data_IF_639615049302
#
_entry.id   IF_639615049302
#
_cell.length_a   1.000
_cell.length_b   1.000
_cell.length_c   1.000
_cell.angle_alpha   90.00
_cell.angle_beta   90.00
_cell.angle_gamma   90.00
#
_symmetry.space_group_name_H-M   'P 1'
#
loop_
_entity.id
_entity.type
_entity.pdbx_description
1 polymer ?
#
# COMPACT_ATOMS: atom_id res chain seq x y z
N UNK A 1 29.39 9.65 -27.77
CA UNK A 1 29.27 10.37 -28.52
C UNK A 1 29.29 9.23 -30.04
N UNK A 2 28.52 8.74 -30.28
CA UNK A 2 28.77 7.85 -31.12
C UNK A 2 26.60 8.52 -31.66
N UNK A 3 26.55 8.60 -33.33
CA UNK A 3 25.42 8.99 -33.53
C UNK A 3 25.01 7.65 -34.15
N UNK A 4 23.80 7.31 -33.22
CA UNK A 4 22.94 6.34 -33.88
C UNK A 4 21.99 6.99 -34.91
N UNK A 5 22.12 6.82 -36.02
CA UNK A 5 21.62 6.65 -36.73
C UNK A 5 20.41 5.48 -36.95
N UNK A 6 19.43 5.14 -37.58
CA UNK A 6 17.96 4.45 -37.64
C UNK A 6 17.27 4.42 -36.76
N UNK A 7 15.46 4.29 -37.37
CA UNK A 7 14.79 3.92 -38.44
C UNK A 7 13.64 4.82 -38.80
N UNK A 8 13.59 5.18 -40.11
CA UNK A 8 12.30 5.63 -40.38
C UNK A 8 11.40 4.56 -40.71
N UNK A 9 10.14 4.47 -40.11
CA UNK A 9 9.34 3.59 -40.53
C UNK A 9 8.55 4.06 -41.81
N UNK A 10 8.61 3.88 -42.64
CA UNK A 10 7.80 3.83 -43.87
C UNK A 10 6.72 2.98 -43.68
N UNK A 11 5.76 2.65 -43.77
CA UNK A 11 4.68 2.04 -43.62
C UNK A 11 3.92 2.09 -45.02
N UNK A 12 4.89 1.78 -46.16
CA UNK A 12 4.01 1.83 -47.37
C UNK A 12 2.77 1.17 -47.45
N UNK A 13 1.73 0.81 -47.47
CA UNK A 13 0.52 0.43 -48.03
C UNK A 13 0.25 0.79 -49.40
N UNK A 14 0.45 0.12 -50.65
CA UNK A 14 0.30 -0.01 -51.16
C UNK A 14 -1.01 -0.55 -51.66
N UNK A 15 -1.96 0.31 -51.38
CA UNK A 15 -3.45 -0.06 -51.72
C UNK A 15 -3.98 0.12 -53.07
N UNK A 16 -4.37 -1.29 -54.04
CA UNK A 16 -3.97 -1.13 -55.19
C UNK A 16 -5.46 -1.13 -55.55
N UNK A 17 -5.34 0.40 -56.54
CA UNK A 17 -6.66 0.61 -57.50
C UNK A 17 -7.90 1.05 -57.07
N UNK A 18 -8.21 2.45 -57.02
CA UNK A 18 -9.14 3.07 -57.67
C UNK A 18 -8.61 4.65 -57.66
N UNK A 19 -8.70 5.33 -58.69
CA UNK A 19 -8.18 6.90 -58.82
C UNK A 19 -8.98 8.08 -57.69
N UNK A 20 -9.41 7.70 -56.50
CA UNK A 20 -9.79 8.71 -55.66
C UNK A 20 -8.49 9.17 -54.96
N UNK A 21 -9.22 11.27 -55.21
CA UNK A 21 -8.21 12.11 -54.37
C UNK A 21 -8.94 12.06 -52.79
N UNK A 22 -8.05 11.37 -52.75
CA UNK A 22 -7.43 10.89 -50.89
C UNK A 22 -6.04 10.84 -50.50
N UNK A 23 -6.01 10.69 -49.09
CA UNK A 23 -4.85 10.34 -48.36
C UNK A 23 -4.32 8.95 -48.97
N UNK A 24 -3.23 9.01 -49.28
CA UNK A 24 -2.65 8.07 -49.86
C UNK A 24 -0.75 7.68 -49.25
N UNK A 25 -0.62 9.13 -48.95
CA UNK A 25 1.13 9.06 -47.90
C UNK A 25 0.51 10.03 -47.46
N UNK A 26 1.45 9.32 -46.02
CA UNK A 26 1.50 10.61 -45.10
C UNK A 26 2.94 10.00 -44.50
N UNK A 27 3.91 11.19 -42.91
CA UNK A 27 4.72 10.48 -42.64
C UNK A 27 4.95 11.12 -40.68
N UNK A 28 4.70 10.35 -39.91
CA UNK A 28 4.84 10.84 -38.44
C UNK A 28 6.42 11.60 -38.18
N UNK A 29 6.48 12.64 -37.76
CA UNK A 29 7.73 12.86 -37.49
C UNK A 29 7.55 13.08 -35.50
N UNK A 30 8.27 13.00 -34.92
CA UNK A 30 8.01 12.87 -33.19
C UNK A 30 9.39 13.15 -32.68
N UNK A 31 9.66 14.00 -31.27
CA UNK A 31 10.33 14.41 -30.64
C UNK A 31 9.88 14.23 -28.87
N UNK A 32 10.16 14.00 -28.41
CA UNK A 32 11.41 13.02 -27.63
C UNK A 32 10.87 11.40 -28.78
N UNK A 33 11.83 10.96 -29.49
CA UNK A 33 11.74 9.43 -30.27
C UNK A 33 11.02 8.01 -28.64
N UNK A 34 10.18 7.54 -29.28
CA UNK A 34 9.62 6.54 -28.76
C UNK A 34 10.52 5.60 -28.18
N UNK A 35 10.86 4.91 -26.79
CA UNK A 35 11.26 3.88 -26.58
C UNK A 35 11.07 2.62 -26.33
N UNK A 36 10.88 1.90 -27.32
CA UNK A 36 10.10 0.36 -27.35
C UNK A 36 8.88 0.52 -27.68
N UNK A 37 8.09 1.56 -28.81
CA UNK A 37 7.05 2.50 -28.81
C UNK A 37 6.15 2.91 -27.97
N UNK A 38 6.67 3.35 -27.26
CA UNK A 38 6.40 4.54 -25.73
C UNK A 38 6.86 5.84 -25.53
N UNK A 39 5.97 6.15 -24.28
CA UNK A 39 6.33 8.00 -24.00
C UNK A 39 6.29 7.25 -22.82
N UNK A 40 6.95 8.04 -21.63
CA UNK A 40 6.90 8.18 -20.39
C UNK A 40 5.87 8.43 -19.58
N UNK A 41 6.32 8.61 -18.38
CA UNK A 41 5.45 9.68 -17.77
C UNK A 41 5.70 11.44 -18.44
N UNK A 42 4.26 12.35 -17.64
CA UNK A 42 4.49 13.51 -18.32
C UNK A 42 5.19 13.95 -19.16
N UNK A 43 5.54 13.36 -20.01
CA UNK A 43 6.85 13.47 -20.91
C UNK A 43 6.17 14.26 -22.35
N UNK A 44 6.90 15.41 -22.17
CA UNK A 44 6.54 16.30 -23.23
C UNK A 44 6.64 15.87 -24.47
N UNK A 45 6.27 15.64 -25.66
CA UNK A 45 5.97 14.89 -27.10
C UNK A 45 5.66 16.36 -28.13
N UNK A 46 6.21 16.26 -28.75
CA UNK A 46 6.12 17.22 -30.15
C UNK A 46 6.11 16.36 -31.30
N UNK A 47 4.74 15.98 -31.86
CA UNK A 47 3.95 14.85 -32.85
C UNK A 47 4.03 15.96 -34.38
N UNK A 48 4.45 15.83 -34.96
CA UNK A 48 4.01 15.90 -36.90
C UNK A 48 4.07 14.71 -37.70
N UNK A 49 2.29 15.64 -38.16
CA UNK A 49 2.04 14.35 -39.33
C UNK A 49 2.13 15.25 -40.68
N UNK A 50 3.07 14.99 -41.49
CA UNK A 50 3.45 15.38 -42.78
C UNK A 50 2.44 14.89 -43.94
N UNK A 51 1.62 15.56 -44.53
CA UNK A 51 0.95 15.06 -46.01
C UNK A 51 1.25 15.88 -47.03
N UNK A 52 2.10 14.48 -48.10
CA UNK A 52 1.85 14.96 -49.55
C UNK A 52 0.95 15.32 -49.97
N UNK A 53 0.82 16.66 -50.50
CA UNK A 53 -0.40 17.31 -51.31
C UNK A 53 -0.92 16.74 -52.77
N UNK A 54 0.24 16.00 -53.21
CA UNK A 54 0.06 14.94 -54.48
C UNK A 54 -1.28 14.63 -54.56
N UNK A 55 -1.33 13.83 -53.46
CA UNK A 55 -2.71 13.21 -53.53
C UNK A 55 -3.72 13.29 -53.28
N UNK A 56 -4.14 14.82 -53.23
CA UNK A 56 -5.32 15.73 -53.29
C UNK A 56 -5.54 16.63 -54.77
N UNK A 57 -5.11 16.16 -55.38
CA UNK A 57 -4.97 16.75 -57.12
C UNK A 57 -5.67 15.77 -58.44
N UNK A 58 -7.03 16.19 -58.64
CA UNK A 58 -7.56 15.72 -60.06
C UNK A 58 -8.92 16.10 -60.50
N UNK A 59 -9.67 16.89 -59.30
CA UNK A 59 -10.35 16.74 -59.79
C UNK A 59 -11.59 17.77 -59.05
N UNK A 60 -11.15 18.58 -58.15
CA UNK A 60 -11.28 20.30 -57.57
C UNK A 60 -12.17 19.26 -56.17
N UNK A 61 -11.24 18.51 -55.63
CA UNK A 61 -11.40 18.02 -54.12
C UNK A 61 -9.91 18.30 -53.46
N UNK A 62 -9.91 19.55 -52.38
CA UNK A 62 -9.07 20.01 -51.98
C UNK A 62 -8.69 19.63 -50.05
N UNK A 63 -7.65 19.15 -49.64
CA UNK A 63 -7.82 18.86 -48.46
C UNK A 63 -8.05 20.07 -47.47
N UNK A 64 -8.80 20.04 -46.56
CA UNK A 64 -9.86 20.88 -45.87
C UNK A 64 -9.78 20.57 -44.71
N UNK A 65 -10.01 19.42 -43.86
CA UNK A 65 -9.53 19.64 -42.40
C UNK A 65 -8.67 17.96 -41.93
N UNK A 66 -8.36 18.42 -40.62
CA UNK A 66 -7.60 17.51 -39.90
C UNK A 66 -8.23 17.28 -38.84
N UNK A 67 -8.50 15.95 -38.53
CA UNK A 67 -9.43 15.74 -37.21
C UNK A 67 -8.54 14.43 -36.57
N UNK A 68 -7.68 14.93 -35.67
CA UNK A 68 -6.92 14.30 -34.40
C UNK A 68 -8.05 13.59 -33.61
N UNK A 69 -7.66 12.41 -33.20
CA UNK A 69 -8.66 11.83 -32.07
C UNK A 69 -6.92 10.88 -31.07
N UNK A 70 -7.12 11.71 -30.27
CA UNK A 70 -6.11 10.93 -29.09
C UNK A 70 -6.72 10.00 -28.38
N UNK A 71 -5.74 9.13 -28.29
CA UNK A 71 -5.74 7.99 -27.12
C UNK A 71 -5.95 8.22 -25.33
N UNK A 72 -6.68 7.93 -24.47
CA UNK A 72 -6.61 8.25 -23.45
C UNK A 72 -5.40 8.90 -22.33
N UNK A 73 -4.17 8.13 -22.74
CA UNK A 73 -3.20 8.28 -22.08
C UNK A 73 -2.44 9.91 -22.41
N UNK A 74 -3.04 10.56 -23.37
CA UNK A 74 -2.63 12.06 -23.47
C UNK A 74 -3.07 13.29 -22.58
N UNK A 75 -2.59 14.45 -21.61
CA UNK A 75 -3.31 14.89 -20.99
C UNK A 75 -3.76 16.22 -22.24
N UNK A 76 -4.84 16.48 -22.91
CA UNK A 76 -5.40 17.36 -23.51
C UNK A 76 -5.52 18.62 -22.87
N UNK A 77 -5.62 18.88 -22.09
CA UNK A 77 -5.37 20.36 -21.33
C UNK A 77 -3.89 21.23 -21.48
N UNK A 78 -3.09 20.00 -21.73
CA UNK A 78 -1.66 20.62 -22.38
C UNK A 78 -1.46 20.94 -23.81
N UNK A 79 -2.67 20.15 -24.76
CA UNK A 79 -2.45 20.58 -25.98
C UNK A 79 -2.53 21.67 -26.49
N UNK A 80 -1.02 21.93 -27.45
CA UNK A 80 -0.82 23.06 -27.93
C UNK A 80 -0.21 22.63 -29.75
N UNK A 81 -1.09 23.68 -30.52
CA UNK A 81 -0.88 23.44 -31.98
C UNK A 81 -0.11 23.90 -32.87
N UNK A 82 0.36 23.75 -33.61
CA UNK A 82 1.43 24.08 -34.95
C UNK A 82 0.52 23.90 -36.49
N UNK A 83 -0.06 25.24 -36.99
CA UNK A 83 -0.66 24.94 -38.29
C UNK A 83 0.38 25.19 -39.06
N UNK A 84 0.56 24.29 -40.33
CA UNK A 84 1.33 24.74 -40.93
C UNK A 84 0.81 26.22 -42.02
N UNK A 85 1.77 26.52 -43.16
CA UNK A 85 1.57 27.66 -43.54
C UNK A 85 0.57 27.14 -44.76
N UNK A 86 -0.24 27.87 -45.27
CA UNK A 86 -1.34 28.18 -46.34
C UNK A 86 -0.27 28.32 -47.71
N UNK A 87 -0.48 27.35 -48.88
CA UNK A 87 0.45 27.29 -49.93
C UNK A 87 -1.15 28.09 -50.80
N UNK A 88 -2.13 28.30 -51.00
CA UNK A 88 -2.74 29.11 -51.56
C UNK A 88 -2.60 30.39 -52.02
N UNK A 89 -2.79 30.82 -52.73
CA UNK A 89 -2.97 32.29 -53.35
C UNK A 89 -4.21 32.94 -53.08
N UNK A 90 -4.97 32.68 -52.14
CA UNK A 90 -6.08 32.98 -52.28
C UNK A 90 -6.54 34.19 -50.44
N UNK A 91 -5.51 33.96 -49.78
CA UNK A 91 -5.90 34.56 -48.83
C UNK A 91 -6.01 34.04 -47.71
N UNK A 92 -5.97 32.21 -47.70
CA UNK A 92 -6.81 31.63 -47.13
C UNK A 92 -5.76 31.25 -45.73
N UNK A 93 -5.83 30.53 -45.12
CA UNK A 93 -4.87 29.96 -43.59
C UNK A 93 -5.73 28.58 -42.87
N UNK A 94 -4.76 27.75 -42.31
CA UNK A 94 -4.34 26.59 -41.44
C UNK A 94 -5.14 27.44 -40.21
N UNK A 95 -5.96 26.71 -39.86
CA UNK A 95 -6.03 27.33 -38.20
C UNK A 95 -6.47 26.08 -37.42
N UNK A 96 -6.19 25.97 -36.01
CA UNK A 96 -7.18 24.98 -35.22
C UNK A 96 -8.44 25.62 -34.50
N UNK A 97 -9.58 24.60 -34.74
CA UNK A 97 -10.69 24.80 -34.10
C UNK A 97 -11.34 24.04 -33.26
N UNK A 98 -11.28 24.64 -31.52
CA UNK A 98 -11.35 23.49 -30.62
C UNK A 98 -12.80 22.98 -30.46
N UNK A 99 -13.70 23.29 -31.01
CA UNK A 99 -15.21 22.50 -30.79
C UNK A 99 -15.83 22.72 -32.53
N UNK A 100 -17.09 21.57 -32.14
CA UNK A 100 -17.74 21.30 -33.41
C UNK A 100 -17.62 22.41 -34.73
N UNK A 101 -17.72 21.82 -35.86
CA UNK A 101 -17.24 23.01 -37.35
C UNK A 101 -19.02 21.97 -37.93
N UNK A 102 -20.12 23.05 -37.97
CA UNK A 102 -20.78 22.98 -38.47
C UNK A 102 -21.05 23.38 -40.03
N UNK A 103 -21.21 22.63 -41.31
CA UNK A 103 -21.32 23.51 -42.49
C UNK A 103 -22.76 23.94 -42.27
N UNK A 104 -23.00 25.11 -42.72
CA UNK A 104 -24.12 25.62 -42.88
C UNK A 104 -24.92 25.25 -44.56
N UNK A 105 -23.96 24.59 -45.18
CA UNK A 105 -24.27 24.01 -46.37
C UNK A 105 -24.81 22.44 -46.57
N UNK A 106 -24.37 21.70 -45.33
CA UNK A 106 -24.27 20.52 -45.90
C UNK A 106 -25.37 20.20 -44.51
N UNK A 107 -25.08 20.88 -43.55
CA UNK A 107 -25.43 20.59 -42.19
C UNK A 107 -24.40 19.63 -41.38
N UNK A 108 -23.41 18.96 -41.86
CA UNK A 108 -22.60 17.89 -41.39
C UNK A 108 -21.39 18.81 -40.58
N UNK A 109 -21.32 17.97 -39.14
CA UNK A 109 -20.87 18.03 -37.90
C UNK A 109 -19.71 17.73 -37.69
N UNK A 110 -17.96 18.06 -37.81
CA UNK A 110 -17.04 18.18 -37.14
C UNK A 110 -16.62 18.10 -35.74
N UNK A 111 -15.40 17.77 -35.39
CA UNK A 111 -14.83 17.92 -34.33
C UNK A 111 -13.99 18.84 -34.04
N UNK A 112 -13.35 18.86 -33.12
CA UNK A 112 -11.80 19.99 -33.35
C UNK A 112 -10.54 19.13 -34.21
N UNK A 113 -10.13 20.08 -34.52
CA UNK A 113 -9.28 19.81 -35.56
C UNK A 113 -8.41 21.10 -36.10
N UNK A 114 -7.59 20.76 -37.34
CA UNK A 114 -6.96 21.50 -37.90
C UNK A 114 -8.06 22.73 -39.62
N UNK A 115 -8.75 23.66 -39.52
CA UNK A 115 -9.41 23.82 -40.41
C UNK A 115 -8.71 24.73 -41.64
N UNK A 116 -8.91 24.75 -42.53
CA UNK A 116 -8.61 25.35 -43.62
C UNK A 116 -9.36 26.78 -44.05
N UNK A 117 -9.22 27.77 -44.00
CA UNK A 117 -10.70 29.11 -43.48
C UNK A 117 -9.65 29.55 -44.91
N UNK A 118 -10.45 30.36 -45.81
CA UNK A 118 -10.66 31.38 -47.06
C UNK A 118 -11.34 32.33 -46.89
N UNK A 119 -11.36 33.17 -47.89
CA UNK A 119 -12.38 34.46 -47.56
C UNK A 119 -13.06 34.36 -49.40
N UNK A 120 -12.56 32.92 -49.44
CA UNK A 120 -13.41 32.37 -51.19
C UNK A 120 -14.07 30.89 -51.09
N UNK A 121 -15.19 30.75 -50.45
CA UNK A 121 -16.04 30.00 -49.95
C UNK A 121 -17.07 29.91 -49.80
N UNK A 122 -18.38 29.36 -49.84
CA UNK A 122 -19.72 29.45 -48.94
C UNK A 122 -20.17 30.75 -48.77
N UNK A 123 -21.20 30.56 -47.82
CA UNK A 123 -22.32 31.94 -47.54
C UNK A 123 -21.60 32.52 -46.41
N UNK A 124 -20.50 32.23 -45.82
CA UNK A 124 -20.27 32.80 -44.47
C UNK A 124 -18.78 32.40 -44.44
N UNK A 125 -17.96 33.77 -44.36
CA UNK A 125 -16.67 33.36 -44.75
C UNK A 125 -15.65 33.56 -43.45
N UNK A 126 -16.02 33.30 -42.24
CA UNK A 126 -15.88 33.23 -40.54
C UNK A 126 -15.98 31.46 -40.39
N UNK A 127 -16.89 29.79 -41.39
CA UNK A 127 -16.97 29.57 -40.75
C UNK A 127 -16.65 28.30 -41.72
N UNK A 128 -15.02 27.42 -41.39
CA UNK A 128 -14.22 26.67 -41.68
C UNK A 128 -14.72 25.82 -42.39
N UNK A 129 -16.00 25.26 -41.95
CA UNK A 129 -17.08 24.16 -42.52
C UNK A 129 -17.67 24.51 -43.71
N UNK A 130 -17.66 25.47 -44.40
CA UNK A 130 -18.00 26.47 -45.24
C UNK A 130 -17.26 26.37 -46.82
N UNK A 131 -16.21 26.67 -46.27
CA UNK A 131 -14.55 26.76 -47.25
C UNK A 131 -14.49 26.32 -48.50
N UNK A 132 -13.74 26.23 -49.55
CA UNK A 132 -13.20 25.12 -50.26
C UNK A 132 -11.41 25.30 -49.53
N UNK A 133 -11.06 23.47 -49.75
CA UNK A 133 -10.21 23.50 -49.18
C UNK A 133 -8.63 24.14 -49.83
N UNK A 134 -7.18 23.56 -49.36
CA UNK A 134 -6.06 24.54 -49.66
C UNK A 134 -5.55 24.05 -50.95
N UNK A 135 -5.38 24.77 -51.94
CA UNK A 135 -4.98 24.56 -53.26
C UNK A 135 -3.94 24.66 -53.51
N UNK A 136 -2.92 23.78 -52.90
CA UNK A 136 -1.79 23.47 -52.94
C UNK A 136 -0.81 23.03 -54.30
N UNK A 137 0.33 23.89 -55.11
CA UNK A 137 1.12 23.10 -56.03
C UNK A 137 1.22 21.81 -55.68
N UNK A 138 1.27 21.15 -56.79
CA UNK A 138 2.03 19.39 -57.06
C UNK A 138 3.41 19.87 -55.99
N UNK A 139 3.42 18.75 -55.51
CA UNK A 139 5.70 18.85 -54.45
C UNK A 139 5.27 19.22 -53.03
N UNK A 140 4.64 20.34 -52.89
CA UNK A 140 4.55 20.82 -51.53
C UNK A 140 3.85 19.73 -49.93
N UNK A 141 4.72 19.21 -48.99
CA UNK A 141 4.26 18.84 -47.90
C UNK A 141 3.42 20.03 -47.00
N UNK A 142 2.44 19.54 -46.25
CA UNK A 142 1.70 20.17 -45.38
C UNK A 142 2.34 19.34 -44.13
N UNK A 143 2.84 20.14 -42.98
CA UNK A 143 3.14 19.78 -41.44
C UNK A 143 1.91 20.28 -40.58
N UNK A 144 0.92 19.44 -39.49
CA UNK A 144 0.63 19.82 -38.88
C UNK A 144 1.02 18.92 -37.61
N UNK A 145 1.40 19.95 -36.65
CA UNK A 145 1.99 19.78 -35.54
C UNK A 145 1.44 19.77 -34.34
N UNK A 146 1.15 18.74 -33.15
CA UNK A 146 0.80 19.16 -31.84
C UNK A 146 1.87 18.67 -30.86
N UNK A 147 1.78 19.62 -29.70
CA UNK A 147 2.95 19.43 -28.24
C UNK A 147 2.17 19.48 -27.30
N UNK A 148 2.14 17.76 -27.11
CA UNK A 148 1.49 17.63 -25.39
C UNK A 148 2.07 16.87 -24.69
N UNK A 149 1.47 16.56 -23.34
CA UNK A 149 2.15 16.13 -22.62
C UNK A 149 1.21 14.27 -22.60
N UNK A 150 2.18 13.23 -21.96
CA UNK A 150 1.34 11.76 -21.21
C UNK A 150 0.64 12.09 -19.84
N UNK A 151 -0.04 11.40 -19.76
CA UNK A 151 -0.79 11.84 -18.28
C UNK A 151 0.64 11.34 -17.42
N UNK A 152 0.36 11.54 -15.90
CA UNK A 152 0.76 10.95 -14.74
C UNK A 152 0.91 9.52 -14.77
N UNK A 153 1.69 8.99 -14.24
CA UNK A 153 2.12 7.37 -13.71
C UNK A 153 0.98 7.53 -13.01
N UNK A 154 0.54 8.03 -12.17
CA UNK A 154 -0.67 7.79 -11.26
C UNK A 154 -1.98 7.74 -11.23
N UNK A 155 -1.92 8.48 -12.75
CA UNK A 155 -3.02 8.35 -13.00
C UNK A 155 -2.92 7.57 -14.75
N UNK A 156 -1.86 6.80 -14.79
CA UNK A 156 -2.10 5.71 -15.62
C UNK A 156 -2.65 4.36 -15.38
N UNK A 157 -3.94 3.61 -16.23
CA UNK A 157 -4.36 3.43 -16.60
C UNK A 157 -4.34 1.77 -17.71
N UNK A 158 -3.91 0.37 -17.09
CA UNK A 158 -3.70 -0.82 -17.81
C UNK A 158 -4.27 -0.76 -19.48
N UNK A 159 -5.49 -0.09 -19.37
CA UNK A 159 -6.29 0.38 -20.53
C UNK A 159 -5.94 1.40 -21.67
N UNK A 160 -5.14 2.17 -20.84
CA UNK A 160 -4.52 3.30 -21.74
C UNK A 160 -3.83 3.44 -22.70
N UNK A 161 -4.27 3.80 -24.04
CA UNK A 161 -3.19 4.34 -25.25
C UNK A 161 -2.57 5.92 -25.30
N UNK A 162 -1.72 5.77 -26.12
CA UNK A 162 -0.89 6.72 -26.48
C UNK A 162 -1.17 7.11 -28.48
N UNK A 163 -2.21 6.36 -29.14
CA UNK A 163 -3.03 6.15 -30.24
C UNK A 163 -3.15 7.67 -30.41
N UNK A 164 -2.94 8.12 -32.29
CA UNK A 164 -3.23 9.10 -32.58
C UNK A 164 -3.80 8.70 -34.04
N UNK A 165 -5.43 8.77 -33.85
CA UNK A 165 -5.87 8.91 -35.60
C UNK A 165 -6.48 9.70 -35.88
N UNK A 166 -5.93 9.94 -37.16
CA UNK A 166 -6.61 11.12 -38.14
C UNK A 166 -7.05 10.86 -39.00
N UNK A 167 -8.20 11.80 -38.82
CA UNK A 167 -9.38 11.72 -39.74
C UNK A 167 -8.75 13.01 -40.80
N UNK A 168 -8.77 12.78 -42.24
CA UNK A 168 -8.69 13.89 -42.82
C UNK A 168 -9.81 13.83 -43.64
N UNK A 169 -10.57 15.53 -44.03
CA UNK A 169 -11.21 15.93 -45.02
C UNK A 169 -10.96 16.48 -46.06
N UNK A 170 -11.46 16.15 -47.36
CA UNK A 170 -11.57 17.15 -48.20
C UNK A 170 -12.84 18.10 -47.88
N UNK A 171 -12.65 18.75 -49.12
CA UNK A 171 -13.67 20.29 -49.15
C UNK A 171 -15.27 19.66 -49.43
N UNK A 172 -15.27 18.56 -49.79
CA UNK A 172 -16.69 17.99 -49.98
C UNK A 172 -16.99 17.17 -48.74
N UNK A 173 -16.63 16.76 -48.10
CA UNK A 173 -16.81 15.96 -46.64
C UNK A 173 -16.70 16.56 -45.95
N UNK A 174 -15.74 17.81 -45.69
CA UNK A 174 -16.09 18.69 -44.48
C UNK A 174 -17.88 19.21 -44.89
N UNK A 175 -18.02 19.64 -45.75
CA UNK A 175 -19.35 20.43 -46.61
C UNK A 175 -19.27 21.39 -47.36
N UNK A 176 -18.06 21.80 -47.76
CA UNK A 176 -18.12 23.16 -48.51
C UNK A 176 -18.65 23.07 -50.04
N UNK A 177 -19.06 21.95 -50.37
CA UNK A 177 -19.43 21.44 -51.81
C UNK A 177 -20.60 20.28 -52.20
N UNK A 178 -21.54 20.85 -53.07
CA UNK A 178 -22.65 20.16 -53.21
C UNK A 178 -22.67 18.97 -54.17
N UNK A 179 -21.63 18.30 -54.77
CA UNK A 179 -21.56 16.86 -55.43
C UNK A 179 -20.86 16.19 -54.61
N UNK A 180 -21.72 14.72 -55.70
CA UNK A 180 -21.02 13.53 -54.91
C UNK A 180 -19.49 13.48 -54.26
N UNK A 181 -19.48 12.62 -53.01
CA UNK A 181 -18.32 12.58 -52.64
C UNK A 181 -17.94 11.98 -53.26
N UNK A 182 -16.50 11.99 -54.04
CA UNK A 182 -15.36 11.17 -54.43
C UNK A 182 -14.44 10.53 -53.81
N UNK A 183 -13.97 11.25 -52.57
CA UNK A 183 -13.17 10.83 -51.73
C UNK A 183 -14.36 10.15 -50.80
N UNK A 184 -14.80 9.29 -50.24
CA UNK A 184 -15.61 8.52 -48.72
C UNK A 184 -14.97 7.38 -48.47
N UNK A 185 -13.70 6.66 -48.74
CA UNK A 185 -13.05 5.59 -47.71
C UNK A 185 -11.40 5.94 -48.07
N UNK A 186 -10.85 6.90 -47.34
CA UNK A 186 -9.64 6.99 -47.03
C UNK A 186 -9.40 6.24 -45.86
N UNK A 187 -8.14 5.62 -45.67
CA UNK A 187 -7.56 5.13 -44.17
C UNK A 187 -7.44 6.56 -43.64
N UNK A 188 -7.61 6.16 -42.66
CA UNK A 188 -7.25 7.11 -41.61
C UNK A 188 -5.52 7.35 -41.14
N UNK A 189 -4.83 8.31 -40.86
CA UNK A 189 -3.61 8.35 -40.33
C UNK A 189 -3.58 7.74 -38.95
N UNK A 190 -2.61 6.84 -38.78
CA UNK A 190 -2.90 6.38 -37.38
C UNK A 190 -1.08 5.86 -37.21
N UNK A 191 -1.07 6.53 -35.95
CA UNK A 191 -0.25 6.57 -34.99
C UNK A 191 -0.42 5.92 -33.99
N UNK A 192 0.41 4.38 -34.03
CA UNK A 192 -0.07 3.40 -33.03
C UNK A 192 1.21 4.03 -31.74
N UNK A 193 1.15 4.04 -30.18
CA UNK A 193 1.75 3.53 -29.64
C UNK A 193 1.12 3.60 -28.07
N UNK A 194 1.65 3.35 -27.22
CA UNK A 194 1.08 2.99 -25.84
C UNK A 194 2.11 4.04 -24.70
N UNK A 195 1.57 3.96 -23.21
CA UNK A 195 1.84 4.55 -22.68
C UNK A 195 2.56 3.34 -21.56
N UNK A 196 3.83 4.08 -21.11
CA UNK A 196 4.58 3.20 -20.52
C UNK A 196 4.06 3.47 -18.60
N UNK A 197 3.23 2.85 -17.90
CA UNK A 197 2.21 3.24 -16.45
C UNK A 197 3.92 2.30 -15.87
N UNK A 198 3.82 3.45 -14.59
CA UNK A 198 4.45 2.40 -13.56
C UNK A 198 3.74 0.97 -13.47
N UNK A 199 4.04 -0.22 -13.33
CA UNK A 199 4.12 -1.43 -12.94
C UNK A 199 4.91 -2.00 -12.34
N UNK A 200 4.68 -1.31 -10.92
CA UNK A 200 4.81 -1.17 -9.37
C UNK A 200 3.82 -1.38 -8.62
N UNK A 201 3.68 -2.76 -8.16
CA UNK A 201 2.72 -2.27 -6.67
C UNK A 201 3.45 -3.00 -5.28
N UNK A 202 3.35 -2.03 -4.39
CA UNK A 202 3.96 -1.40 -2.85
C UNK A 202 2.67 -2.69 -2.24
N UNK A 203 1.49 -2.61 -2.95
CA UNK A 203 0.17 -2.87 -2.04
C UNK A 203 -0.26 -1.48 -1.18
N UNK A 204 -1.01 -2.03 -0.06
CA UNK A 204 -1.71 -0.60 -0.02
C UNK A 204 -0.92 -0.44 1.84
N UNK A 205 -1.42 0.69 2.03
CA UNK A 205 -0.82 1.09 3.61
C UNK A 205 -1.32 0.34 4.50
N UNK A 206 -0.45 -0.07 5.99
CA UNK A 206 -1.03 -0.90 6.93
C UNK A 206 -0.82 0.14 8.19
N UNK A 207 -1.50 -0.36 9.42
CA UNK A 207 -1.45 -0.27 10.94
C UNK A 207 -1.31 -1.53 11.48
N UNK A 208 -0.01 -1.79 12.20
CA UNK A 208 0.10 -3.24 12.88
C UNK A 208 0.65 -2.54 14.15
N UNK A 209 -0.48 -3.41 15.28
CA UNK A 209 0.20 -2.94 16.50
C UNK A 209 0.08 -4.63 16.73
N UNK A 210 1.80 -4.66 17.89
CA UNK A 210 2.26 -5.78 18.49
C UNK A 210 2.61 -5.84 20.24
N UNK A 211 2.16 -6.58 21.05
CA UNK A 211 2.63 -7.21 22.19
C UNK A 211 4.06 -6.77 22.50
N UNK A 212 4.81 -6.12 23.37
CA UNK A 212 5.96 -5.90 23.70
C UNK A 212 7.04 -6.76 23.95
N UNK A 213 6.30 -7.92 24.59
CA UNK A 213 6.42 -9.41 25.02
C UNK A 213 6.14 -10.58 24.01
N UNK A 214 5.98 -10.28 22.39
CA UNK A 214 5.04 -11.06 21.50
C UNK A 214 6.45 -11.65 21.18
N UNK A 215 6.20 -12.60 20.25
CA UNK A 215 7.38 -13.28 19.16
C UNK A 215 7.97 -12.27 17.94
N UNK A 216 9.12 -13.12 17.19
CA UNK A 216 9.44 -11.99 16.53
C UNK A 216 8.41 -12.23 15.06
N UNK A 217 8.07 -11.62 14.43
CA UNK A 217 7.18 -11.30 13.36
C UNK A 217 8.13 -11.08 11.95
N UNK A 218 7.42 -11.54 11.01
CA UNK A 218 8.05 -11.69 9.70
C UNK A 218 6.91 -10.70 8.78
N UNK A 219 7.39 -9.46 9.07
CA UNK A 219 6.52 -8.45 7.94
C UNK A 219 5.74 -8.40 6.55
N UNK A 220 6.76 -9.41 5.93
CA UNK A 220 6.28 -9.54 4.48
C UNK A 220 5.34 -10.45 4.63
N UNK A 221 4.67 -10.99 5.87
CA UNK A 221 3.90 -12.13 5.63
C UNK A 221 1.86 -10.88 5.78
N UNK A 222 2.08 -10.05 5.98
CA UNK A 222 1.17 -8.79 5.88
C UNK A 222 1.10 -8.14 4.07
N UNK A 223 2.16 -7.97 3.41
CA UNK A 223 1.90 -7.48 2.48
C UNK A 223 1.01 -8.36 1.69
N UNK A 224 -0.38 -7.85 0.48
CA UNK A 224 -1.06 -8.46 0.29
C UNK A 224 -0.56 -8.16 -1.87
N UNK A 225 -0.83 -8.81 -2.47
CA UNK A 225 -0.94 -8.49 -4.14
C UNK A 225 0.28 -7.50 -4.26
N UNK A 226 1.58 -7.53 -4.03
CA UNK A 226 2.45 -6.62 -3.72
C UNK A 226 3.48 -7.91 -4.90
N UNK A 227 4.59 -6.96 -5.91
CA UNK A 227 5.72 -7.03 -6.15
C UNK A 227 6.91 -7.52 -5.41
N UNK A 228 8.57 -7.29 -5.91
CA UNK A 228 9.12 -8.23 -5.27
C UNK A 228 9.89 -6.54 -5.02
N UNK A 229 9.91 -5.92 -3.58
CA UNK A 229 10.91 -4.75 -3.84
C UNK A 229 11.40 -4.77 -1.85
N UNK A 230 11.48 -3.84 -1.44
CA UNK A 230 12.99 -3.35 -0.72
C UNK A 230 12.26 -2.81 0.73
N UNK A 231 12.79 -3.01 2.12
CA UNK A 231 12.17 -2.20 2.98
C UNK A 231 13.39 -1.16 3.43
N UNK A 232 12.21 -0.45 3.80
CA UNK A 232 12.86 1.25 4.24
C UNK A 232 12.68 1.98 5.87
N UNK A 233 13.54 2.30 7.00
CA UNK A 233 13.05 2.82 7.80
C UNK A 233 12.77 4.27 8.20
N UNK A 234 11.78 4.70 8.23
CA UNK A 234 10.95 6.05 7.58
C UNK A 234 11.66 6.77 9.41
N UNK A 235 12.92 7.47 8.74
CA UNK A 235 14.27 8.24 9.57
C UNK A 235 14.83 9.15 9.16
N UNK A 236 15.40 10.37 9.40
CA UNK A 236 15.98 11.15 8.95
C UNK A 236 17.47 10.27 7.80
N UNK A 237 17.40 9.29 8.01
CA UNK A 237 18.80 8.92 6.73
C UNK A 237 18.30 7.81 6.50
N UNK A 238 16.64 7.43 6.22
CA UNK A 238 16.40 6.12 5.70
C UNK A 238 16.65 4.80 5.29
N UNK A 239 17.24 4.01 6.41
CA UNK A 239 18.20 3.09 6.31
C UNK A 239 17.41 2.07 5.53
N UNK A 240 18.29 1.38 4.55
CA UNK A 240 17.60 0.00 4.22
C UNK A 240 17.70 -1.27 5.02
N UNK A 241 16.70 -1.74 4.67
CA UNK A 241 16.70 -2.96 5.83
C UNK A 241 16.65 -4.14 4.98
N UNK A 242 16.53 -4.21 3.39
CA UNK A 242 16.64 -5.17 2.49
C UNK A 242 15.27 -6.04 2.14
N UNK A 243 15.32 -7.13 1.64
CA UNK A 243 13.70 -7.45 1.03
C UNK A 243 13.00 -8.05 1.91
N UNK A 244 13.30 -8.64 3.16
CA UNK A 244 12.70 -8.84 4.55
C UNK A 244 12.54 -8.28 5.53
N UNK A 245 11.50 -8.08 6.17
CA UNK A 245 11.55 -7.59 7.57
C UNK A 245 10.87 -8.47 8.24
N UNK A 246 12.21 -9.47 9.64
CA UNK A 246 11.52 -9.36 10.77
C UNK A 246 11.65 -8.56 11.87
N UNK A 247 10.65 -8.48 12.67
CA UNK A 247 10.30 -7.13 13.79
C UNK A 247 10.47 -8.40 14.71
N UNK A 248 11.12 -7.81 15.63
CA UNK A 248 11.27 -8.28 17.22
C UNK A 248 10.45 -6.91 18.18
N UNK A 249 9.32 -7.17 18.94
CA UNK A 249 8.75 -6.78 19.50
C UNK A 249 9.32 -6.39 20.87
N UNK A 250 9.57 -4.71 21.69
CA UNK A 250 10.52 -4.64 22.64
C UNK A 250 12.01 -4.86 22.05
N UNK A 251 12.73 -4.77 20.94
CA UNK A 251 13.94 -4.82 20.64
C UNK A 251 14.01 -3.73 19.10
N UNK A 252 13.24 -4.00 18.36
CA UNK A 252 13.06 -2.90 17.24
C UNK A 252 12.38 -1.51 17.65
N UNK A 253 12.64 -0.52 16.56
CA UNK A 253 11.78 0.45 17.23
C UNK A 253 10.72 1.00 16.37
N UNK A 254 9.09 1.39 17.17
CA UNK A 254 8.26 1.42 16.79
C UNK A 254 8.36 2.39 15.88
N UNK A 255 7.73 2.76 14.45
CA UNK A 255 7.05 3.87 13.82
C UNK A 255 7.01 3.25 12.87
N UNK A 256 7.04 4.06 11.28
CA UNK A 256 6.74 4.01 10.18
C UNK A 256 7.69 3.50 9.03
N UNK A 257 7.50 2.14 9.06
CA UNK A 257 8.40 1.76 7.70
C UNK A 257 7.74 1.41 6.42
N UNK A 258 8.79 1.68 5.24
CA UNK A 258 8.52 2.23 4.18
C UNK A 258 8.58 0.80 3.12
N UNK A 259 7.86 0.46 2.46
CA UNK A 259 8.69 -1.03 1.76
C UNK A 259 8.41 -0.39 -0.01
N UNK A 260 9.07 0.03 -0.74
CA UNK A 260 10.02 0.40 -1.92
C UNK A 260 9.65 -0.66 -3.42
N UNK A 261 8.40 -0.78 -3.98
CA UNK A 261 8.56 -1.33 -5.18
C UNK A 261 8.92 -0.52 -6.39
N UNK A 262 10.24 -0.77 -7.05
CA UNK A 262 10.77 0.01 -8.45
C UNK A 262 10.40 -1.21 -9.14
N UNK A 263 9.77 -0.50 -10.33
CA UNK A 263 10.01 -1.19 -11.65
C UNK A 263 10.80 -0.88 -12.60
N UNK A 264 11.39 -2.12 -12.70
CA UNK A 264 12.80 -2.51 -13.55
C UNK A 264 12.82 -2.06 -15.21
N UNK A 265 11.22 -1.22 -16.15
CA UNK A 265 11.42 -0.91 -16.98
C UNK A 265 11.64 0.73 -17.07
N UNK A 266 11.12 1.39 -15.96
CA UNK A 266 10.92 2.82 -16.00
C UNK A 266 11.91 3.31 -14.90
N UNK A 267 11.85 2.51 -14.05
CA UNK A 267 12.68 3.51 -12.90
C UNK A 267 11.44 3.96 -11.83
N UNK A 268 10.14 3.68 -12.31
CA UNK A 268 9.32 4.17 -11.51
C UNK A 268 8.98 3.52 -10.23
N UNK A 269 8.52 4.17 -8.80
CA UNK A 269 8.50 3.34 -7.22
C UNK A 269 7.16 3.78 -6.97
N UNK A 270 6.57 2.55 -6.35
CA UNK A 270 5.56 2.58 -6.04
C UNK A 270 6.22 2.23 -4.14
N UNK A 271 4.96 3.03 -3.15
CA UNK A 271 5.29 2.76 -2.05
C UNK A 271 4.24 2.27 -0.96
N UNK A 272 4.24 1.52 -0.10
CA UNK A 272 3.63 1.59 0.97
C UNK A 272 4.49 1.70 2.09
N UNK A 273 3.39 2.59 3.19
CA UNK A 273 3.48 2.78 4.55
C UNK A 273 2.96 1.91 5.33
N UNK A 274 3.81 1.06 6.11
CA UNK A 274 3.54 0.21 7.45
C UNK A 274 4.00 0.56 8.91
N UNK A 275 2.52 1.53 9.62
CA UNK A 275 3.28 2.24 10.61
C UNK A 275 3.01 0.51 11.54
N UNK A 276 3.71 0.87 12.51
CA UNK A 276 4.01 -0.48 13.45
C UNK A 276 3.87 0.42 14.82
N UNK A 277 2.98 0.11 15.85
CA UNK A 277 3.05 0.61 16.79
C UNK A 277 3.04 -0.64 18.34
N UNK A 278 3.45 -0.50 19.46
CA UNK A 278 3.86 -1.79 19.90
C UNK A 278 3.30 -1.19 21.41
N UNK A 279 2.55 -2.28 22.01
CA UNK A 279 1.96 -1.97 23.34
C UNK A 279 2.83 -2.60 24.37
N UNK A 280 3.09 -1.71 25.54
CA UNK A 280 3.56 -2.44 26.63
C UNK A 280 2.34 -2.74 27.37
N UNK A 281 2.25 -4.38 27.61
CA UNK A 281 1.41 -5.16 28.57
C UNK A 281 1.82 -5.00 30.23
N UNK A 282 1.09 -5.70 31.23
CA UNK A 282 1.60 -5.86 32.22
C UNK A 282 2.16 -6.84 32.78
N UNK A 283 3.24 -7.20 33.59
CA UNK A 283 3.77 -7.75 34.62
C UNK A 283 3.00 -8.51 35.60
N UNK A 284 2.67 -9.79 35.51
CA UNK A 284 1.53 -10.15 36.95
C UNK A 284 2.42 -11.11 37.82
N UNK A 285 4.18 -10.88 37.35
CA UNK A 285 4.80 -11.63 37.94
C UNK A 285 4.94 -13.19 37.58
N UNK A 286 5.71 -14.24 38.66
CA UNK A 286 5.26 -15.83 38.19
C UNK A 286 4.93 -16.35 39.49
N UNK A 287 4.55 -17.44 39.13
CA UNK A 287 3.46 -18.82 40.03
C UNK A 287 4.84 -19.20 41.59
N UNK A 288 3.96 -19.01 42.19
CA UNK A 288 5.15 -19.78 43.31
C UNK A 288 4.24 -20.46 44.44
N UNK A 289 4.67 -21.37 44.84
CA UNK A 289 4.00 -21.95 46.20
C UNK A 289 4.39 -21.82 47.52
N UNK A 290 3.85 -21.25 48.78
CA UNK A 290 4.28 -21.11 49.82
C UNK A 290 3.84 -21.71 50.88
N UNK A 291 4.15 -22.33 52.10
CA UNK A 291 3.85 -22.88 53.29
C UNK A 291 3.87 -21.91 54.30
N UNK A 292 2.87 -22.09 55.18
CA UNK A 292 2.73 -20.76 56.55
C UNK A 292 2.20 -22.13 57.73
N UNK A 293 2.86 -21.32 58.93
CA UNK A 293 2.14 -22.27 60.10
C UNK A 293 0.65 -21.76 60.42
N UNK A 294 -0.43 -22.48 60.80
CA UNK A 294 -1.87 -21.99 60.76
C UNK A 294 -1.80 -21.07 61.77
N UNK A 295 -0.69 -21.26 63.09
CA UNK A 295 -0.79 -19.72 63.74
C UNK A 295 0.10 -18.61 63.19
N UNK A 296 0.66 -18.87 62.25
CA UNK A 296 1.86 -17.85 61.58
C UNK A 296 1.01 -16.57 61.69
N UNK A 297 1.90 -15.59 61.68
CA UNK A 297 1.86 -13.92 61.03
C UNK A 297 0.98 -14.07 59.80
N UNK A 298 0.33 -12.60 59.17
CA UNK A 298 0.31 -12.27 58.09
C UNK A 298 1.55 -12.08 57.38
N UNK A 299 0.64 -12.30 56.23
CA UNK A 299 2.03 -12.61 55.11
C UNK A 299 1.38 -11.69 53.88
N UNK A 300 2.10 -10.58 52.92
CA UNK A 300 1.48 -9.97 51.50
C UNK A 300 2.03 -10.48 50.86
N UNK A 301 0.84 -11.86 49.93
CA UNK A 301 1.40 -12.42 49.06
C UNK A 301 1.81 -11.49 47.65
N UNK A 302 1.92 -10.61 47.33
CA UNK A 302 2.42 -9.69 46.30
C UNK A 302 4.12 -9.66 46.62
N UNK A 303 4.08 -9.45 47.76
CA UNK A 303 5.66 -9.71 48.10
C UNK A 303 6.27 -11.22 48.23
N UNK A 304 5.51 -11.95 47.72
CA UNK A 304 6.04 -13.32 47.34
C UNK A 304 6.11 -13.92 45.84
N UNK A 305 5.44 -13.55 45.44
CA UNK A 305 5.06 -13.23 43.82
C UNK A 305 7.04 -13.24 43.18
N UNK A 306 7.20 -14.42 41.90
CA UNK A 306 8.48 -14.09 41.81
C UNK A 306 8.75 -13.04 40.36
N UNK A 307 9.89 -12.60 39.88
CA UNK A 307 9.62 -11.80 38.79
C UNK A 307 9.84 -10.58 38.82
N UNK A 308 9.18 -9.74 38.13
CA UNK A 308 9.56 -8.42 38.14
C UNK A 308 7.56 -7.66 38.03
N UNK A 309 7.14 -8.29 39.36
CA UNK A 309 5.47 -7.84 39.46
C UNK A 309 5.29 -6.28 39.06
N UNK A 310 4.43 -5.88 38.00
CA UNK A 310 3.87 -4.72 38.42
C UNK A 310 2.76 -4.77 39.78
N UNK A 311 3.12 -3.35 39.91
CA UNK A 311 1.77 -2.84 41.51
C UNK A 311 0.14 -2.27 40.33
N UNK A 312 -0.78 -2.60 41.33
CA UNK A 312 -1.97 -2.00 40.69
C UNK A 312 -3.04 -2.84 40.45
N UNK A 313 -2.34 -4.23 39.95
CA UNK A 313 -3.57 -5.79 39.54
C UNK A 313 -4.43 -6.01 40.81
N UNK A 314 -4.95 -7.00 40.61
CA UNK A 314 -6.02 -7.46 41.10
C UNK A 314 -5.95 -8.87 41.68
N UNK A 315 -6.41 -9.53 43.20
CA UNK A 315 -6.45 -10.76 43.32
C UNK A 315 -7.92 -11.04 43.39
N UNK A 316 -7.60 -12.70 43.46
CA UNK A 316 -8.92 -13.73 44.07
C UNK A 316 -8.49 -14.68 44.37
N UNK A 317 -9.20 -15.29 45.24
CA UNK A 317 -9.41 -16.31 46.19
C UNK A 317 -9.37 -17.39 45.48
N UNK A 318 -9.17 -18.81 46.09
CA UNK A 318 -9.59 -20.10 45.34
C UNK A 318 -11.08 -20.01 45.27
N UNK A 319 -12.06 -19.78 45.44
CA UNK A 319 -13.21 -19.44 45.36
C UNK A 319 -13.55 -19.02 43.85
N UNK A 320 -12.34 -17.72 43.52
CA UNK A 320 -12.95 -16.97 42.21
C UNK A 320 -13.43 -15.82 42.87
N UNK A 321 -13.74 -15.86 44.17
CA UNK A 321 -13.66 -13.97 44.67
C UNK A 321 -12.74 -13.26 44.50
N UNK A 322 -13.21 -11.82 44.51
CA UNK A 322 -12.53 -10.46 44.54
C UNK A 322 -11.73 -10.79 45.76
N UNK A 323 -10.93 -10.51 46.46
CA UNK A 323 -9.69 -10.81 46.99
C UNK A 323 -9.24 -9.40 47.74
N UNK A 324 -8.44 -9.28 48.83
CA UNK A 324 -7.88 -8.40 49.55
C UNK A 324 -6.40 -8.90 50.43
N UNK A 325 -5.30 -8.12 50.31
CA UNK A 325 -4.17 -7.92 51.11
C UNK A 325 -4.54 -7.71 52.52
N UNK A 326 -4.18 -7.99 53.63
CA UNK A 326 -2.67 -9.08 53.79
C UNK A 326 -3.72 -10.68 53.92
N UNK A 327 -2.47 -11.39 53.38
CA UNK A 327 -3.32 -12.89 53.58
C UNK A 327 -2.80 -13.38 55.44
N UNK A 328 -3.90 -13.82 56.09
CA UNK A 328 -3.80 -14.46 57.42
C UNK A 328 -4.35 -16.18 57.72
N UNK A 329 -2.89 -17.06 58.01
CA UNK A 329 -3.27 -18.50 58.31
C UNK A 329 -4.41 -18.30 58.65
N UNK A 330 -4.41 -18.31 59.96
CA UNK A 330 -5.86 -18.54 61.21
C UNK A 330 -7.07 -18.13 60.55
N UNK A 331 -7.34 -17.27 59.60
CA UNK A 331 -8.72 -16.85 59.07
C UNK A 331 -9.02 -17.13 57.47
N UNK A 332 -7.77 -16.59 56.75
CA UNK A 332 -7.77 -16.98 54.87
C UNK A 332 -7.86 -18.29 54.65
N UNK A 333 -8.32 -18.70 53.65
CA UNK A 333 -9.00 -20.36 53.28
C UNK A 333 -7.28 -20.59 52.15
N UNK A 334 -6.73 -21.66 52.57
CA UNK A 334 -5.67 -22.14 51.60
C UNK A 334 -5.96 -22.37 50.48
N UNK A 335 -5.21 -22.54 49.30
CA UNK A 335 -5.32 -22.40 48.31
C UNK A 335 -4.62 -21.82 47.31
N UNK A 336 -5.20 -21.08 45.72
CA UNK A 336 -4.45 -20.62 45.03
C UNK A 336 -5.22 -19.43 45.00
N UNK A 337 -4.53 -18.32 45.11
CA UNK A 337 -4.72 -16.60 45.41
C UNK A 337 -3.98 -16.70 43.66
N UNK A 338 -5.04 -16.01 42.92
CA UNK A 338 -4.41 -14.84 41.72
C UNK A 338 -4.58 -13.67 41.67
N UNK A 339 -3.15 -13.73 40.90
CA UNK A 339 -2.79 -12.10 40.86
C UNK A 339 -3.42 -11.64 38.99
N UNK A 340 -3.91 -10.90 38.99
CA UNK A 340 -4.52 -10.42 37.36
C UNK A 340 -4.50 -9.15 36.83
N UNK A 341 -3.89 -8.55 35.50
CA UNK A 341 -3.92 -7.48 35.03
C UNK A 341 -5.39 -7.66 33.74
N UNK A 342 -5.76 -6.89 33.48
CA UNK A 342 -6.91 -6.90 32.10
C UNK A 342 -5.42 -6.75 30.96
N UNK A 343 -5.70 -7.05 29.61
CA UNK A 343 -5.36 -7.08 28.50
C UNK A 343 -5.39 -5.53 28.19
N UNK A 344 -4.16 -5.37 27.03
CA UNK A 344 -4.24 -3.68 27.00
C UNK A 344 -3.37 -3.81 25.16
N UNK A 345 -4.10 -3.19 24.85
CA UNK A 345 -3.83 -3.52 22.99
C UNK A 345 -3.84 -4.87 22.33
N UNK A 346 -2.70 -4.51 21.78
CA UNK A 346 -2.24 -6.12 21.16
C UNK A 346 -1.70 -6.93 22.56
N UNK A 347 -1.16 -6.61 23.88
CA UNK A 347 -1.33 -7.59 24.79
C UNK A 347 -2.34 -8.69 25.34
N UNK A 348 -2.27 -9.62 25.48
CA UNK A 348 -2.81 -10.20 26.39
C UNK A 348 -2.81 -9.66 28.04
N UNK A 349 -3.81 -10.41 28.43
CA UNK A 349 -4.21 -10.51 29.70
C UNK A 349 -3.09 -10.96 31.08
N UNK A 350 -2.43 -10.87 31.60
CA UNK A 350 -1.41 -11.22 32.70
C UNK A 350 -1.86 -11.71 34.07
N UNK A 351 -1.40 -12.54 34.09
CA UNK A 351 -1.55 -13.51 35.64
C UNK A 351 -0.33 -14.25 36.38
N UNK A 352 -0.81 -14.20 38.01
CA UNK A 352 0.22 -15.09 38.01
C UNK A 352 -0.11 -15.66 39.65
N UNK A 353 0.07 -17.10 39.77
CA UNK A 353 -0.73 -17.77 41.13
C UNK A 353 0.32 -17.74 42.07
N UNK A 354 -0.21 -17.48 43.61
CA UNK A 354 0.31 -17.75 44.65
C UNK A 354 -0.69 -19.06 45.22
N UNK A 355 0.19 -20.24 45.01
CA UNK A 355 -0.18 -21.17 46.34
C UNK A 355 0.12 -21.36 47.49
N UNK A 356 -0.90 -21.43 48.56
CA UNK A 356 -0.48 -21.15 49.49
C UNK A 356 -1.49 -22.85 50.70
N UNK A 357 -0.68 -23.20 51.26
CA UNK A 357 -0.34 -24.14 51.98
C UNK A 357 -0.06 -23.96 53.27
N UNK A 358 -0.49 -24.66 54.10
CA UNK A 358 -0.95 -24.47 55.44
C UNK A 358 -0.40 -25.79 56.30
N UNK A 359 0.47 -25.75 57.40
CA UNK A 359 0.91 -26.75 58.05
C UNK A 359 0.41 -26.33 59.84
N UNK A 360 0.02 -27.32 60.74
CA UNK A 360 -0.77 -27.46 61.62
C UNK A 360 0.08 -27.04 62.54
N UNK A 361 0.35 -26.23 64.02
CA UNK A 361 1.02 -26.08 64.84
C UNK A 361 1.43 -27.34 65.63
N UNK A 362 2.58 -26.65 66.01
CA UNK A 362 3.35 -27.89 66.74
C UNK A 362 2.71 -28.36 68.03
N UNK A 363 2.19 -29.82 68.45
CA UNK A 363 1.59 -29.88 69.67
C UNK A 363 2.48 -30.46 70.83
N UNK A 364 3.01 -29.89 71.52
CA UNK A 364 3.82 -30.89 72.58
C UNK A 364 3.00 -31.66 73.39
N UNK A 365 1.30 -31.63 73.53
CA UNK A 365 0.44 -31.79 74.42
C UNK A 365 0.62 -30.79 75.74
N UNK A 366 -0.04 -30.96 76.65
CA UNK A 366 -1.07 -30.50 78.25
C UNK A 366 0.03 -31.32 79.19
N UNK A 367 0.27 -30.01 80.03
CA UNK A 367 1.07 -30.69 81.58
C UNK A 367 0.45 -31.97 81.71
N UNK A 368 1.34 -32.79 82.30
CA UNK A 368 0.26 -33.90 83.12
C UNK A 368 1.42 -33.90 84.47
N UNK A 369 0.58 -34.49 85.84
CA UNK A 369 1.34 -35.57 86.82
C UNK A 369 1.43 -36.50 87.18
N UNK A 370 2.27 -37.53 87.23
CA UNK A 370 2.22 -39.01 87.23
C UNK A 370 3.22 -39.18 88.67
N UNK A 371 2.66 -40.35 88.98
CA UNK A 371 3.50 -41.14 90.02
C UNK A 371 3.64 -42.61 89.76
N UNK A 372 4.80 -42.27 89.76
CA UNK A 372 5.55 -43.90 89.40
C UNK A 372 5.76 -44.63 90.47
N UNK A 373 5.86 -46.10 90.22
CA UNK A 373 6.42 -46.63 91.43
C UNK A 373 7.71 -47.55 91.52
N UNK A 374 8.37 -47.55 92.34
CA UNK A 374 10.38 -47.55 91.93
C UNK A 374 10.04 -49.08 91.48
N UNK A 375 9.21 -49.66 91.17
CA UNK A 375 9.59 -51.37 90.20
C UNK A 375 8.48 -51.53 89.10
N UNK A 376 8.43 -50.40 88.71
CA UNK A 376 7.58 -50.34 87.56
C UNK A 376 9.03 -50.49 86.27
N UNK A 377 8.58 -51.46 84.78
CA UNK A 377 9.32 -51.45 83.63
C UNK A 377 9.06 -49.72 83.38
N UNK A 378 10.21 -49.20 82.27
CA UNK A 378 10.52 -48.06 81.23
C UNK A 378 8.81 -47.72 81.00
N UNK A 379 8.67 -46.33 81.17
CA UNK A 379 7.63 -45.89 80.85
C UNK A 379 7.80 -44.94 79.48
N UNK A 380 7.07 -44.71 78.24
CA UNK A 380 7.15 -43.57 77.11
C UNK A 380 6.47 -42.32 78.00
N UNK A 381 7.39 -41.60 77.78
CA UNK A 381 6.73 -40.11 78.20
C UNK A 381 5.94 -39.33 77.52
N UNK A 382 5.94 -39.92 76.44
CA UNK A 382 4.75 -39.21 75.36
C UNK A 382 3.35 -40.14 76.25
N UNK A 383 3.31 -40.55 76.28
CA UNK A 383 1.96 -41.47 76.94
C UNK A 383 1.58 -41.06 78.07
N UNK A 384 2.59 -40.03 78.53
CA UNK A 384 2.60 -39.82 80.51
C UNK A 384 1.75 -38.31 79.75
N UNK A 385 1.88 -37.67 78.75
CA UNK A 385 1.15 -36.33 78.24
C UNK A 385 -0.32 -35.98 78.38
N UNK A 386 -0.86 -35.53 78.90
CA UNK A 386 -2.59 -35.20 78.87
C UNK A 386 -2.52 -34.51 77.85
N UNK A 387 -4.03 -34.41 76.92
CA UNK A 387 -3.65 -33.37 75.66
C UNK A 387 -3.52 -34.68 74.64
N UNK A 388 -3.41 -33.78 73.28
CA UNK A 388 -3.27 -35.06 71.78
C UNK A 388 -1.37 -34.34 71.48
N UNK A 389 -0.93 -34.50 72.21
CA UNK A 389 0.57 -34.60 71.99
C UNK A 389 1.01 -34.97 70.13
N UNK A 390 1.38 -34.05 69.40
CA UNK A 390 2.10 -34.57 67.99
C UNK A 390 3.24 -35.59 68.59
N UNK A 391 3.35 -37.31 67.81
CA UNK A 391 4.58 -38.22 67.77
C UNK A 391 5.43 -37.63 67.70
N UNK A 392 7.48 -38.01 67.72
CA UNK A 392 8.38 -36.88 67.08
C UNK A 392 9.19 -35.73 67.88
N UNK A 393 8.25 -35.43 68.96
CA UNK A 393 8.83 -34.40 69.61
C UNK A 393 10.32 -34.60 70.85
N UNK A 394 10.74 -33.72 71.09
CA UNK A 394 12.10 -33.73 71.59
C UNK A 394 12.09 -33.61 73.28
N UNK A 395 12.68 -34.68 74.23
CA UNK A 395 12.32 -34.68 75.43
C UNK A 395 13.48 -33.80 76.06
N UNK A 396 14.08 -32.70 76.60
CA UNK A 396 14.73 -32.00 77.51
C UNK A 396 14.85 -32.06 78.84
N UNK A 397 16.08 -32.33 79.64
CA UNK A 397 15.60 -32.24 81.04
C UNK A 397 15.86 -30.43 81.97
N UNK A 398 16.08 -30.35 83.20
CA UNK A 398 16.05 -29.19 83.36
C UNK A 398 17.54 -27.99 83.32
N UNK A 399 18.37 -28.99 82.51
CA UNK A 399 19.28 -28.08 82.28
C UNK A 399 19.63 -28.24 80.49
N UNK A 400 18.50 -28.50 80.24
CA UNK A 400 18.39 -28.50 78.35
C UNK A 400 19.01 -29.68 77.78
N UNK A 401 19.66 -30.48 78.19
CA UNK A 401 20.21 -31.65 77.54
C UNK A 401 19.13 -32.46 76.65
N UNK A 402 19.33 -33.03 75.94
CA UNK A 402 18.25 -33.75 74.85
C UNK A 402 18.25 -35.29 75.55
N UNK A 403 17.17 -35.67 76.22
CA UNK A 403 16.89 -37.39 77.14
C UNK A 403 15.89 -38.04 75.69
N UNK A 404 15.65 -39.30 76.41
CA UNK A 404 15.35 -40.28 75.69
C UNK A 404 14.05 -39.94 76.14
N UNK A 405 13.35 -40.50 75.54
CA UNK A 405 11.15 -40.21 75.66
C UNK A 405 11.06 -41.37 76.82
N UNK A 406 12.39 -42.75 76.44
CA UNK A 406 11.99 -43.99 77.66
C UNK A 406 12.67 -43.39 78.79
N UNK A 407 11.54 -43.52 80.28
CA UNK A 407 12.20 -43.17 81.57
C UNK A 407 12.49 -44.61 82.64
#
# INVERSE_FOLDING_TARGET
MYPRSYILFLFLLLSGGFLGQCLTSYTWEYSPQQVDGAWGNEEEVQICLSIDHDDWQGGNHYLHALIPQFGSGWDLSTLEVISPSSCSNDGGYWAWYPGPITSEASGMTHGAGFYYESPHGGTDSDNPGDNFGDRCPIGLQLDFCFQLKTVAFDDCMPEMDLDIQVNTLSDDESGGSFLSPTCTEDEDALLVSSIQCCDAQAGPDLELSFCTDGPIVLINDYLQDVDSGAWHFQSPSNPSLGDTLFFEPGVDTPGTYVYVVTDTVNDCENLAFIEIEVDDGFNAGNDVSITLCENGGIVYLFDQLSGTPDAGGTWTDPMGDVWQEPFSPSNDMTGIYTYSFPAIGSCEASNAEVEVESIPEADAGENSSVVLCSCEETVDLLDLLDGSPQPDGQWTDSEGNVISSDF
#
